data_IF_111649601698
#
_entry.id   IF_111649601698
#
_cell.length_a   1.000
_cell.length_b   1.000
_cell.length_c   1.000
_cell.angle_alpha   90.00
_cell.angle_beta   90.00
_cell.angle_gamma   90.00
#
_symmetry.space_group_name_H-M   'P 1'
#
loop_
_entity.id
_entity.type
_entity.pdbx_description
1 polymer ?
#
# COMPACT_ATOMS: atom_id res chain seq x y z
N UNK A 1 5.89 22.65 -27.30
CA UNK A 1 4.84 21.96 -25.62
C UNK A 1 5.57 22.81 -24.76
N UNK A 2 4.28 23.76 -23.98
CA UNK A 2 4.35 24.47 -23.02
C UNK A 2 5.02 23.57 -21.48
N UNK A 3 6.33 23.78 -20.77
CA UNK A 3 6.43 22.63 -19.58
C UNK A 3 5.07 23.12 -18.97
N UNK A 4 4.69 22.36 -18.05
CA UNK A 4 3.57 22.70 -16.88
C UNK A 4 4.31 23.28 -15.93
N UNK A 5 3.67 24.38 -15.48
CA UNK A 5 4.30 25.38 -14.62
C UNK A 5 3.67 24.50 -13.10
N UNK A 6 4.60 24.14 -11.96
CA UNK A 6 4.41 23.21 -11.14
C UNK A 6 4.33 24.91 -10.08
N UNK A 7 2.83 24.97 -9.27
CA UNK A 7 3.80 26.41 -8.10
C UNK A 7 4.56 25.95 -7.26
N UNK A 8 4.97 26.82 -7.15
CA UNK A 8 6.36 26.81 -6.10
C UNK A 8 5.96 25.97 -4.56
N UNK A 9 4.49 25.61 -4.48
CA UNK A 9 4.07 25.29 -3.09
C UNK A 9 4.10 24.01 -3.57
N UNK A 10 4.03 23.41 -4.92
CA UNK A 10 3.15 22.01 -5.35
C UNK A 10 5.07 21.94 -4.75
N UNK A 11 5.84 22.58 -5.71
CA UNK A 11 7.53 21.88 -5.82
C UNK A 11 8.09 21.64 -4.00
N UNK A 12 7.65 22.59 -2.85
CA UNK A 12 7.85 22.24 -1.67
C UNK A 12 7.48 21.35 -1.03
N UNK A 13 6.44 20.86 -1.11
CA UNK A 13 5.22 20.42 -0.55
C UNK A 13 6.04 18.85 -1.14
N UNK A 14 6.30 18.69 -2.18
CA UNK A 14 6.92 17.72 -3.08
C UNK A 14 8.36 17.47 -2.23
N UNK A 15 9.36 18.38 -2.32
CA UNK A 15 10.67 18.30 -1.52
C UNK A 15 10.58 17.58 0.14
N UNK A 16 9.44 18.30 0.88
CA UNK A 16 9.11 18.12 2.76
C UNK A 16 8.83 16.48 2.28
N UNK A 17 8.12 16.30 1.33
CA UNK A 17 7.64 15.10 1.87
C UNK A 17 8.61 13.98 1.47
N UNK A 18 9.45 14.24 0.29
CA UNK A 18 10.56 13.19 0.01
C UNK A 18 11.99 13.05 1.16
N UNK A 19 12.06 14.15 1.42
CA UNK A 19 12.33 13.73 2.70
C UNK A 19 11.92 13.73 4.15
N UNK A 20 10.51 13.41 4.43
CA UNK A 20 10.09 12.59 5.10
C UNK A 20 10.02 11.13 4.69
N UNK A 21 9.58 10.78 3.86
CA UNK A 21 10.14 9.61 3.35
C UNK A 21 11.22 9.07 3.46
N UNK A 22 12.75 9.87 3.40
CA UNK A 22 13.94 9.60 3.63
C UNK A 22 14.45 9.43 5.19
N UNK A 23 13.89 9.81 5.50
CA UNK A 23 13.78 10.31 7.36
C UNK A 23 12.94 8.99 7.80
N UNK A 24 11.81 7.96 7.16
CA UNK A 24 11.19 7.15 7.34
C UNK A 24 11.89 5.92 6.95
N UNK A 25 12.57 5.91 5.69
CA UNK A 25 12.79 4.90 5.42
C UNK A 25 14.76 4.84 6.14
N UNK A 26 15.31 5.88 6.68
CA UNK A 26 16.23 5.61 7.79
C UNK A 26 16.12 4.84 8.78
N UNK A 27 14.52 5.62 9.73
CA UNK A 27 14.50 5.20 11.01
C UNK A 27 14.00 3.63 10.26
N UNK A 28 13.34 2.93 9.55
CA UNK A 28 13.06 1.63 9.08
C UNK A 28 14.06 0.78 9.08
N UNK A 29 15.35 1.18 8.25
CA UNK A 29 16.31 0.15 7.65
C UNK A 29 17.03 0.61 9.32
N UNK A 30 17.20 1.54 10.24
CA UNK A 30 17.84 1.27 11.54
C UNK A 30 17.09 0.61 12.79
N UNK A 31 16.22 0.10 12.31
CA UNK A 31 14.98 -1.01 12.83
C UNK A 31 15.15 -2.08 12.24
N UNK A 32 14.81 -2.41 11.18
CA UNK A 32 14.54 -3.42 10.81
C UNK A 32 14.71 -3.60 9.06
N UNK A 33 15.71 -4.44 8.42
CA UNK A 33 16.13 -3.90 6.93
C UNK A 33 14.74 -4.91 6.16
N UNK A 34 14.39 -5.60 6.50
CA UNK A 34 13.28 -6.32 5.55
C UNK A 34 12.00 -5.33 5.86
N UNK A 35 11.66 -4.79 7.04
CA UNK A 35 10.68 -4.07 6.84
C UNK A 35 10.61 -2.87 5.52
N UNK A 36 11.66 -2.41 5.51
CA UNK A 36 12.37 -1.20 4.55
C UNK A 36 11.76 -1.72 3.15
N UNK A 37 12.38 -2.92 2.88
CA UNK A 37 12.23 -3.79 1.40
C UNK A 37 11.07 -3.69 1.26
N UNK A 38 10.09 -4.05 2.22
CA UNK A 38 8.31 -4.53 1.92
C UNK A 38 7.73 -2.91 1.64
N UNK A 39 8.81 -1.80 2.53
CA UNK A 39 7.75 -0.83 2.35
C UNK A 39 7.96 0.02 0.88
N UNK A 40 9.50 0.21 0.45
CA UNK A 40 10.23 0.96 -0.62
C UNK A 40 9.31 0.69 -1.77
N UNK A 41 8.75 -0.10 -2.24
CA UNK A 41 8.51 -0.28 -3.74
C UNK A 41 6.66 0.69 -3.59
N UNK A 42 5.66 0.10 -2.65
CA UNK A 42 4.84 0.86 -1.91
C UNK A 42 5.11 2.58 -2.07
N UNK A 43 6.16 2.62 -1.26
CA UNK A 43 6.79 4.24 -1.02
C UNK A 43 6.57 4.74 -2.50
N UNK A 44 7.25 4.18 -3.25
CA UNK A 44 7.26 4.81 -4.49
C UNK A 44 6.35 5.45 -5.48
N UNK A 45 5.08 4.57 -5.47
CA UNK A 45 3.96 4.45 -5.71
C UNK A 45 3.41 5.69 -5.64
N UNK A 46 3.24 5.72 -3.91
CA UNK A 46 2.49 6.21 -3.44
C UNK A 46 3.01 8.47 -3.41
N UNK A 47 4.57 8.29 -3.54
CA UNK A 47 5.17 9.35 -4.10
C UNK A 47 4.20 10.01 -5.83
N UNK A 48 4.24 8.58 -6.16
CA UNK A 48 4.13 8.95 -7.68
C UNK A 48 2.52 9.63 -8.14
N UNK A 49 1.63 8.57 -6.79
CA UNK A 49 0.28 9.20 -6.50
C UNK A 49 0.34 10.54 -6.34
N UNK A 50 0.60 10.95 -5.46
CA UNK A 50 0.67 12.15 -4.62
C UNK A 50 0.80 13.05 -5.91
N UNK A 51 1.98 13.18 -6.81
CA UNK A 51 2.71 13.87 -7.81
C UNK A 51 1.38 14.17 -8.92
N UNK A 52 0.94 12.85 -9.07
CA UNK A 52 -0.20 13.06 -10.32
C UNK A 52 -1.79 13.76 -9.45
N UNK A 53 -1.96 13.45 -8.19
CA UNK A 53 -2.88 13.81 -7.49
C UNK A 53 -3.28 15.77 -7.81
N UNK A 54 -1.43 16.52 -7.55
CA UNK A 54 -1.76 17.86 -8.14
C UNK A 54 -1.46 17.84 -9.26
N UNK A 55 -1.76 16.75 -10.29
CA UNK A 55 -1.54 17.42 -11.76
C UNK A 55 -2.25 17.22 -12.55
N UNK A 56 -3.32 16.30 -12.32
CA UNK A 56 -4.15 15.80 -13.43
C UNK A 56 -5.74 15.80 -12.18
N UNK A 57 -6.44 16.89 -12.75
CA UNK A 57 -7.60 17.31 -12.08
C UNK A 57 -8.62 15.92 -12.37
N UNK A 58 -8.98 15.63 -13.59
CA UNK A 58 -9.45 14.42 -13.65
C UNK A 58 -9.37 13.32 -13.02
N UNK A 59 -8.55 13.21 -12.90
CA UNK A 59 -8.13 11.77 -11.90
C UNK A 59 -7.53 12.33 -10.35
N UNK A 60 -7.66 13.05 -10.10
CA UNK A 60 -7.23 13.51 -8.62
C UNK A 60 -8.11 12.61 -7.76
N UNK A 61 -9.43 12.40 -7.77
CA UNK A 61 -10.21 11.34 -6.89
C UNK A 61 -9.40 9.75 -7.17
N UNK A 62 -8.74 9.36 -7.88
CA UNK A 62 -8.65 8.23 -8.03
C UNK A 62 -7.30 8.35 -7.48
N UNK A 63 -6.27 8.84 -7.76
CA UNK A 63 -4.73 9.12 -7.02
C UNK A 63 -4.88 9.92 -5.35
N UNK A 64 -5.92 10.21 -5.22
CA UNK A 64 -6.40 10.70 -3.97
C UNK A 64 -6.87 9.12 -3.00
N UNK A 65 -7.67 8.84 -3.60
CA UNK A 65 -8.08 7.41 -2.59
C UNK A 65 -6.86 6.38 -2.88
N UNK A 66 -5.97 6.18 -3.94
CA UNK A 66 -4.82 5.75 -3.67
C UNK A 66 -4.07 5.66 -2.95
N UNK A 67 -3.70 7.05 -2.40
CA UNK A 67 -2.86 7.28 -1.26
C UNK A 67 -3.69 6.94 -0.33
N UNK A 68 -4.65 7.03 0.45
CA UNK A 68 -5.60 6.63 1.35
C UNK A 68 -5.04 5.76 1.75
N UNK A 69 -5.59 4.63 0.74
CA UNK A 69 -6.00 3.02 0.57
C UNK A 69 -4.12 2.74 1.09
N UNK A 70 -3.05 2.92 0.19
CA UNK A 70 -1.91 2.69 0.72
C UNK A 70 -1.83 2.69 1.52
N UNK A 71 -1.50 3.82 2.07
CA UNK A 71 -1.35 4.54 3.39
C UNK A 71 -1.52 3.46 4.91
N UNK A 72 -3.24 3.62 4.59
CA UNK A 72 -3.56 2.49 5.70
C UNK A 72 -2.99 1.14 5.57
N UNK A 73 -2.91 0.55 4.66
CA UNK A 73 -2.02 -0.72 4.30
C UNK A 73 -0.99 -0.73 4.75
N UNK A 74 0.23 0.06 4.43
CA UNK A 74 1.64 0.40 4.91
C UNK A 74 1.74 0.96 6.43
N UNK A 75 0.82 1.62 7.03
CA UNK A 75 0.75 1.49 8.49
C UNK A 75 0.35 0.49 8.97
N UNK A 76 -0.70 -0.38 8.89
CA UNK A 76 -0.90 -1.57 9.09
C UNK A 76 0.05 -2.65 8.52
N UNK A 77 0.93 -2.77 7.87
CA UNK A 77 1.69 -3.16 7.75
C UNK A 77 3.30 -3.01 8.65
N UNK A 78 3.57 -1.71 8.85
CA UNK A 78 4.92 -1.18 9.56
C UNK A 78 4.62 -1.76 11.40
N UNK A 79 2.82 -1.31 11.15
CA UNK A 79 2.55 -1.83 12.87
C UNK A 79 2.78 -3.47 13.21
N UNK A 80 2.29 -4.37 12.37
CA UNK A 80 2.46 -5.72 12.25
C UNK A 80 4.12 -6.02 12.23
N UNK A 81 5.11 -5.67 11.75
CA UNK A 81 6.31 -6.06 12.02
C UNK A 81 6.62 -5.53 12.98
N UNK A 82 6.55 -4.68 13.86
CA UNK A 82 7.25 -3.65 15.23
C UNK A 82 6.42 -4.79 16.15
N UNK A 83 5.86 -5.57 16.14
CA UNK A 83 5.48 -6.62 17.18
C UNK A 83 5.90 -7.81 16.82
N UNK A 84 6.65 -8.64 16.41
CA UNK A 84 6.71 -10.43 15.65
C UNK A 84 6.48 -11.25 16.21
N UNK A 85 6.87 -11.17 17.52
CA UNK A 85 7.07 -12.44 18.07
C UNK A 85 6.89 -12.15 19.43
N UNK A 86 6.08 -12.70 20.30
CA UNK A 86 6.39 -12.90 21.68
C UNK A 86 6.22 -14.20 22.09
N UNK A 87 7.16 -14.61 23.42
CA UNK A 87 7.69 -15.98 23.95
C UNK A 87 6.28 -16.50 24.67
N UNK A 88 5.25 -17.38 24.19
CA UNK A 88 4.27 -18.10 24.68
C UNK A 88 4.98 -18.62 25.66
N UNK A 89 4.14 -19.22 26.64
CA UNK A 89 4.18 -20.35 27.66
C UNK A 89 3.01 -21.13 27.64
N UNK A 90 3.30 -22.32 27.33
CA UNK A 90 2.05 -23.47 27.89
C UNK A 90 2.73 -24.25 29.10
N UNK A 91 1.79 -24.63 29.83
CA UNK A 91 2.02 -25.25 30.93
C UNK A 91 1.14 -26.39 30.86
N UNK A 92 1.71 -27.84 30.01
CA UNK A 92 0.31 -28.83 30.09
C UNK A 92 0.23 -29.54 31.49
N UNK A 93 -0.77 -30.01 31.55
CA UNK A 93 -1.21 -31.07 32.71
C UNK A 93 -0.24 -31.66 33.00
N UNK A 94 0.64 -31.73 34.13
CA UNK A 94 2.01 -32.60 34.54
C UNK A 94 2.78 -31.38 35.00
N UNK A 95 2.66 -30.42 34.48
CA UNK A 95 3.90 -29.25 35.19
C UNK A 95 4.62 -29.12 33.88
N UNK A 96 4.98 -29.31 33.02
CA UNK A 96 5.73 -29.23 31.92
C UNK A 96 5.56 -27.75 31.07
N UNK A 97 6.26 -27.00 31.19
CA UNK A 97 6.30 -25.95 30.74
C UNK A 97 7.12 -26.17 29.39
N UNK A 98 6.36 -25.53 28.45
CA UNK A 98 7.14 -25.60 26.79
C UNK A 98 6.93 -24.29 26.24
N UNK A 99 8.12 -23.19 26.06
CA UNK A 99 8.29 -22.14 25.42
C UNK A 99 7.75 -22.34 23.91
N UNK A 100 6.68 -21.19 23.60
CA UNK A 100 6.79 -21.36 21.97
C UNK A 100 6.57 -19.67 21.61
N UNK A 101 6.84 -19.95 20.03
CA UNK A 101 6.63 -18.72 19.87
C UNK A 101 5.37 -18.24 19.01
N UNK A 102 5.26 -17.17 19.41
CA UNK A 102 3.42 -17.03 19.22
C UNK A 102 3.52 -15.69 18.38
N UNK A 103 2.85 -15.45 17.23
CA UNK A 103 2.77 -13.89 16.91
C UNK A 103 2.74 -12.98 17.95
N UNK A 104 2.97 -11.98 17.80
CA UNK A 104 2.85 -10.60 18.57
C UNK A 104 1.95 -10.03 18.25
N UNK A 105 1.18 -10.22 17.59
CA UNK A 105 -0.41 -9.71 17.02
C UNK A 105 -1.06 -10.37 15.89
N UNK A 106 -2.28 -10.57 15.53
CA UNK A 106 -2.65 -11.10 14.88
C UNK A 106 -2.62 -10.34 13.30
N UNK A 107 -2.54 -9.23 13.17
CA UNK A 107 -1.83 -8.59 11.87
C UNK A 107 -0.49 -9.10 11.43
N UNK A 108 0.48 -9.10 12.57
CA UNK A 108 1.70 -10.25 12.29
C UNK A 108 1.11 -11.20 11.43
N UNK A 109 0.55 -12.16 12.63
CA UNK A 109 -0.38 -13.34 11.74
C UNK A 109 -0.29 -13.33 10.34
N UNK A 110 -1.69 -12.50 10.14
CA UNK A 110 -2.15 -12.61 8.72
C UNK A 110 -1.25 -12.16 8.04
N UNK A 111 0.23 -11.29 7.74
CA UNK A 111 0.83 -10.83 7.03
C UNK A 111 2.19 -11.57 6.83
N UNK A 112 2.24 -12.34 7.78
CA UNK A 112 4.11 -13.47 8.01
C UNK A 112 3.31 -14.56 7.37
N UNK A 113 1.90 -15.12 7.61
CA UNK A 113 1.16 -16.24 6.70
C UNK A 113 0.94 -15.79 5.58
N UNK A 114 0.41 -14.63 4.88
CA UNK A 114 0.43 -14.08 3.29
C UNK A 114 1.64 -14.81 3.24
N UNK A 115 3.16 -14.21 3.44
CA UNK A 115 4.55 -13.92 3.06
C UNK A 115 4.87 -15.55 2.66
N UNK A 116 4.62 -16.15 4.21
CA UNK A 116 4.98 -17.93 3.54
C UNK A 116 4.26 -18.38 2.51
N UNK A 117 3.01 -18.46 2.61
CA UNK A 117 2.34 -19.06 1.40
C UNK A 117 2.61 -18.84 0.04
N UNK A 118 3.19 -17.23 -0.01
CA UNK A 118 3.38 -16.65 -1.34
C UNK A 118 5.45 -17.54 -1.37
N UNK A 119 5.42 -17.54 -0.21
CA UNK A 119 7.38 -18.18 -0.65
C UNK A 119 7.04 -19.46 -0.92
N UNK A 120 6.40 -20.13 -0.39
CA UNK A 120 6.30 -22.41 -0.12
C UNK A 120 5.72 -21.97 -1.24
N UNK A 121 4.83 -21.46 -1.80
CA UNK A 121 3.70 -21.85 -3.28
C UNK A 121 3.98 -21.72 -4.15
N UNK A 122 4.70 -20.43 -4.39
CA UNK A 122 4.83 -19.91 -5.58
C UNK A 122 6.62 -19.51 -5.89
N UNK A 123 7.36 -19.26 -4.81
CA UNK A 123 8.43 -18.63 -5.35
C UNK A 123 9.23 -20.16 -5.22
N UNK A 124 9.22 -20.49 -3.64
CA UNK A 124 10.10 -21.88 -3.90
C UNK A 124 10.21 -22.73 -5.76
N UNK A 125 8.91 -22.91 -5.41
CA UNK A 125 8.50 -23.94 -6.96
C UNK A 125 9.10 -23.66 -8.17
N UNK A 126 8.74 -21.82 -8.51
CA UNK A 126 9.54 -21.17 -9.34
C UNK A 126 10.32 -21.16 -9.59
N UNK A 127 11.44 -21.05 -8.64
CA UNK A 127 13.03 -21.31 -8.35
C UNK A 127 13.39 -22.37 -9.39
N UNK A 128 12.93 -23.56 -8.18
CA UNK A 128 13.10 -24.65 -8.23
C UNK A 128 12.91 -25.12 -9.72
N UNK A 129 12.12 -25.04 -10.37
CA UNK A 129 11.75 -25.07 -12.29
C UNK A 129 12.16 -24.66 -13.22
N UNK A 130 13.00 -23.25 -12.91
CA UNK A 130 13.99 -22.37 -13.55
C UNK A 130 15.79 -23.12 -13.09
N UNK A 131 16.04 -23.85 -11.98
CA UNK A 131 17.02 -24.06 -11.35
C UNK A 131 17.97 -22.76 -11.34
N UNK A 132 16.77 -21.83 -10.29
CA UNK A 132 18.06 -20.92 -9.92
C UNK A 132 18.13 -21.00 -8.36
N UNK A 133 19.24 -20.59 -8.32
CA UNK A 133 19.75 -20.59 -6.66
C UNK A 133 20.33 -19.41 -6.75
N UNK A 134 19.95 -18.77 -6.13
CA UNK A 134 20.02 -17.31 -5.78
C UNK A 134 21.53 -17.75 -4.48
N UNK A 135 22.11 -17.25 -4.61
CA UNK A 135 23.44 -16.93 -3.38
C UNK A 135 23.44 -15.70 -3.10
N UNK A 136 23.12 -15.43 -2.22
CA UNK A 136 22.65 -14.01 -1.40
C UNK A 136 24.17 -13.32 -1.21
N UNK A 137 25.48 -14.17 -1.13
CA UNK A 137 26.55 -13.22 -1.02
C UNK A 137 26.86 -12.98 -2.52
N UNK A 138 26.09 -12.85 -3.28
CA UNK A 138 26.47 -12.46 -4.83
C UNK A 138 26.00 -11.35 -4.50
N UNK A 139 26.04 -10.27 -5.57
CA UNK A 139 25.43 -8.76 -5.77
C UNK A 139 24.26 -9.02 -6.07
N UNK A 140 24.20 -10.09 -7.49
CA UNK A 140 22.81 -10.30 -8.39
C UNK A 140 22.06 -11.16 -7.39
N UNK A 141 22.54 -12.20 -6.81
CA UNK A 141 21.66 -13.26 -5.84
C UNK A 141 20.75 -12.24 -5.14
N UNK A 142 21.66 -11.43 -4.09
CA UNK A 142 21.19 -10.56 -3.12
C UNK A 142 19.86 -9.73 -3.33
N UNK A 143 20.41 -8.92 -4.73
CA UNK A 143 19.46 -7.59 -5.50
C UNK A 143 18.27 -8.60 -6.05
N UNK A 144 18.15 -9.78 -6.42
CA UNK A 144 16.70 -10.59 -6.90
C UNK A 144 16.02 -11.10 -5.66
N UNK A 145 16.80 -11.34 -4.70
CA UNK A 145 16.12 -11.81 -3.32
C UNK A 145 15.25 -10.55 -2.78
N UNK A 146 15.94 -9.37 -2.57
CA UNK A 146 15.29 -8.48 -2.24
C UNK A 146 14.25 -7.86 -3.06
N UNK A 147 14.16 -7.90 -4.56
CA UNK A 147 13.01 -7.75 -5.39
C UNK A 147 11.82 -8.32 -5.33
N UNK A 148 12.47 -9.63 -4.76
CA UNK A 148 11.27 -10.69 -4.73
C UNK A 148 10.75 -10.61 -3.28
N UNK A 149 11.27 -10.16 -2.73
CA UNK A 149 10.70 -9.61 -1.14
C UNK A 149 10.16 -8.48 -0.87
N UNK A 150 10.67 -7.88 -2.07
CA UNK A 150 9.83 -6.38 -2.33
C UNK A 150 8.18 -6.58 -2.54
N UNK A 151 8.58 -7.32 -3.52
CA UNK A 151 7.01 -7.80 -4.38
C UNK A 151 6.11 -8.08 -3.95
N UNK A 152 6.80 -9.41 -2.72
CA UNK A 152 5.74 -10.51 -1.86
C UNK A 152 5.26 -9.15 -0.99
N UNK A 153 6.37 -8.91 -0.28
CA UNK A 153 5.59 -8.14 1.05
C UNK A 153 4.82 -6.85 0.48
N UNK A 154 5.25 -5.90 -0.79
CA UNK A 154 4.02 -4.86 -1.03
C UNK A 154 3.05 -5.16 -2.12
N UNK A 155 2.55 -6.44 -2.08
CA UNK A 155 1.57 -7.31 -2.99
C UNK A 155 0.23 -6.14 -2.17
N UNK A 156 0.01 -6.78 -0.75
CA UNK A 156 -1.25 -6.20 -0.29
C UNK A 156 -1.70 -4.75 -0.27
N UNK A 157 -0.34 -4.34 0.02
CA UNK A 157 -0.75 -2.56 0.18
C UNK A 157 -0.62 -2.04 -1.31
N UNK A 158 -0.04 -2.51 -2.39
CA UNK A 158 -0.42 -2.20 -3.75
C UNK A 158 -1.98 -2.81 -4.16
N UNK A 159 -2.28 -3.69 -3.79
CA UNK A 159 -3.79 -3.86 -4.17
C UNK A 159 -4.54 -2.79 -3.28
N UNK A 160 -4.51 -2.54 -1.98
CA UNK A 160 -4.88 -1.69 -1.13
C UNK A 160 -5.39 -0.40 -1.78
N UNK A 161 -3.82 -0.18 -2.26
CA UNK A 161 -4.19 1.17 -3.13
C UNK A 161 -4.63 1.17 -4.27
N UNK A 162 -5.00 0.36 -5.19
CA UNK A 162 -5.83 0.68 -5.88
C UNK A 162 -7.01 0.65 -5.90
N UNK A 163 -7.56 -0.58 -4.66
CA UNK A 163 -8.94 -0.23 -4.28
C UNK A 163 -9.16 0.82 -3.56
N UNK A 164 -7.77 1.39 -2.89
CA UNK A 164 -8.78 2.76 -2.43
C UNK A 164 -8.95 3.68 -3.53
N UNK A 165 -8.13 3.88 -4.72
CA UNK A 165 -8.22 4.84 -6.04
C UNK A 165 -9.37 4.51 -6.32
N UNK A 166 -9.73 3.32 -6.99
CA UNK A 166 -11.57 2.73 -7.52
C UNK A 166 -12.49 3.20 -6.63
N UNK A 167 -12.33 3.07 -5.22
CA UNK A 167 -13.40 3.69 -4.34
C UNK A 167 -13.35 5.13 -4.68
N UNK A 168 -12.27 6.07 -4.14
CA UNK A 168 -12.00 7.34 -4.61
C UNK A 168 -13.20 7.83 -5.99
N UNK A 169 -12.59 7.23 -7.18
CA UNK A 169 -13.73 7.33 -8.05
C UNK A 169 -15.07 7.00 -8.41
N UNK A 170 -15.58 6.19 -7.51
CA UNK A 170 -17.02 5.89 -6.95
C UNK A 170 -17.39 7.15 -6.37
N UNK A 171 -16.72 7.63 -5.20
CA UNK A 171 -17.34 8.56 -4.58
C UNK A 171 -17.63 10.00 -5.51
N UNK A 172 -17.03 10.06 -6.25
CA UNK A 172 -16.28 11.50 -7.18
C UNK A 172 -17.56 11.06 -8.31
N UNK A 173 -17.98 9.95 -8.78
CA UNK A 173 -19.09 9.61 -9.58
C UNK A 173 -20.37 9.92 -9.37
N UNK A 174 -20.60 9.70 -7.93
CA UNK A 174 -21.89 9.59 -7.43
C UNK A 174 -22.01 11.34 -6.79
N UNK A 175 -20.76 11.82 -6.60
CA UNK A 175 -20.88 13.30 -6.04
C UNK A 175 -21.53 14.34 -7.67
N UNK A 176 -21.06 14.01 -8.54
CA UNK A 176 -21.58 14.33 -10.26
C UNK A 176 -22.38 14.14 -10.31
N UNK A 177 -22.71 13.09 -9.78
CA UNK A 177 -24.46 12.65 -10.44
C UNK A 177 -25.35 13.25 -9.47
N UNK A 178 -25.30 13.37 -8.15
CA UNK A 178 -26.34 14.07 -7.83
C UNK A 178 -26.48 15.75 -7.71
N UNK A 179 -25.31 16.19 -8.18
CA UNK A 179 -25.01 17.51 -8.38
C UNK A 179 -26.02 17.72 -9.95
N UNK A 180 -26.12 16.81 -10.82
CA UNK A 180 -26.58 16.63 -12.08
C UNK A 180 -28.60 16.75 -11.65
N UNK A 181 -28.62 15.95 -10.92
CA UNK A 181 -29.99 15.64 -10.59
C UNK A 181 -30.48 16.90 -9.85
N UNK A 182 -29.96 17.99 -9.00
CA UNK A 182 -30.38 18.94 -8.45
C UNK A 182 -30.66 20.53 -9.51
N UNK A 183 -29.64 20.03 -10.54
CA UNK A 183 -29.63 21.34 -11.44
C UNK A 183 -30.36 20.89 -12.43
N UNK A 184 -31.21 19.90 -12.57
CA UNK A 184 -32.53 19.09 -13.32
C UNK A 184 -33.64 20.12 -12.96
N UNK A 185 -33.70 21.40 -13.80
CA UNK A 185 -34.86 21.91 -14.04
C UNK A 185 -36.41 21.41 -13.96
N UNK A 186 -37.52 21.46 -13.13
CA UNK A 186 -38.25 20.40 -13.32
C UNK A 186 -39.15 20.83 -14.98
N UNK A 187 -39.85 19.41 -15.43
CA UNK A 187 -40.56 20.21 -16.75
C UNK A 187 -41.18 21.46 -16.93
N UNK A 188 -41.13 22.03 -18.17
CA UNK A 188 -42.22 22.90 -17.68
C UNK A 188 -43.98 22.49 -17.62
N UNK A 189 -44.67 23.19 -17.06
CA UNK A 189 -45.92 22.32 -16.39
C UNK A 189 -46.96 22.89 -17.83
N UNK A 190 -47.40 21.59 -18.35
CA UNK A 190 -48.25 22.41 -19.65
C UNK A 190 -49.03 23.50 -18.92
N UNK A 191 -49.32 24.74 -19.92
CA UNK A 191 -50.36 25.74 -19.63
C UNK A 191 -51.50 25.14 -20.28
N UNK A 192 -52.53 24.93 -18.93
CA UNK A 192 -54.42 24.44 -18.93
C UNK A 192 -54.60 25.84 -19.41
N UNK A 193 -54.75 25.52 -21.00
CA UNK A 193 -55.72 26.64 -21.46
C UNK A 193 -56.82 26.12 -21.56
N UNK A 194 -57.68 27.09 -20.29
CA UNK A 194 -58.73 26.65 -20.19
C UNK A 194 -59.83 27.79 -21.32
N UNK A 195 -60.36 27.60 -22.08
CA UNK A 195 -61.40 27.87 -23.25
C UNK A 195 -62.51 27.15 -22.95
#
# INVERSE_FOLDING_TARGET
MKPPRLSLVGLMGLVVLLAANLAAARALHAHDSEMLIGVALVGIALQYALFRAMRDDRRRAFWAGFQAGGLVATAGFVWAMTFPEVLGVSIKPGGSMTVHKTPGSPLYAAWHGYASLVADRVVAPAFAALDVQPDPETASGGVLMAAVRAVIWGLPQGLAAVAGGLLGLGIAARRAGRGRDRDAAPPPVPAVCGA
#
